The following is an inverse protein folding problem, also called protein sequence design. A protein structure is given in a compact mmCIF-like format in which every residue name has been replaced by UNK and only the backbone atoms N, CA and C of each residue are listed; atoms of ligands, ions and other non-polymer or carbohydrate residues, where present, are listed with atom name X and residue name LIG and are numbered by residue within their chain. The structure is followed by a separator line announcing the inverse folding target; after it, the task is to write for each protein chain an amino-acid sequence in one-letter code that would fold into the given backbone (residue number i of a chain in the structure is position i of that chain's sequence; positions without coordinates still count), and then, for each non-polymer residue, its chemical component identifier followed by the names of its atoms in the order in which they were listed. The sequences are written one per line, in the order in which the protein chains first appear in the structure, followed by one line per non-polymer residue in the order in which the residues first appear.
data_IF_202180447301
#
_entry.id   IF_202180447301
#
_cell.length_a   1.000
_cell.length_b   1.000
_cell.length_c   1.000
_cell.angle_alpha   90.00
_cell.angle_beta   90.00
_cell.angle_gamma   90.00
#
_symmetry.space_group_name_H-M   'P 1'
#
loop_
_entity.id
_entity.type
_entity.pdbx_description
1 polymer ?
#
# COMPACT_ATOMS: atom_id res chain seq x y z
N UNK A 1 -2.88 -7.33 10.50
CA UNK A 1 -3.98 -7.74 8.73
C UNK A 1 -3.30 -8.54 7.87
N UNK A 2 -3.83 -8.53 7.02
CA UNK A 2 -2.94 -9.40 5.41
C UNK A 2 -3.08 -8.46 4.36
N UNK A 3 -1.86 -8.94 3.75
CA UNK A 3 -2.16 -8.06 2.18
C UNK A 3 -2.86 -8.68 1.55
N UNK A 4 -3.84 -7.96 0.85
CA UNK A 4 -4.56 -8.33 -0.38
C UNK A 4 -3.84 -8.46 -1.86
N UNK A 5 -2.89 -7.21 -1.99
CA UNK A 5 -3.03 -6.45 -2.95
C UNK A 5 -1.86 -5.05 -3.19
N UNK A 6 -0.99 -5.18 -4.19
CA UNK A 6 0.24 -4.10 -3.71
C UNK A 6 0.57 -3.68 -5.39
N UNK A 7 0.58 -2.04 -5.09
CA UNK A 7 0.29 -1.35 -6.59
C UNK A 7 1.34 -0.43 -6.30
N UNK A 8 1.87 0.04 -7.83
CA UNK A 8 3.06 0.73 -7.71
C UNK A 8 2.52 1.13 -8.77
N UNK A 9 2.41 3.20 -8.29
CA UNK A 9 2.07 3.92 -9.71
C UNK A 9 3.14 4.68 -10.26
N UNK A 10 4.70 4.24 -10.43
CA UNK A 10 5.25 4.27 -11.14
C UNK A 10 5.87 5.98 -10.72
N UNK A 11 5.51 6.52 -9.36
CA UNK A 11 6.14 7.96 -8.54
C UNK A 11 5.18 8.91 -9.54
N UNK A 12 3.71 8.41 -10.28
CA UNK A 12 3.06 9.29 -10.37
C UNK A 12 2.49 10.21 -9.57
N UNK A 13 2.81 10.11 -7.82
CA UNK A 13 2.62 10.45 -7.14
C UNK A 13 3.82 10.48 -5.55
N UNK A 14 3.66 10.93 -4.39
CA UNK A 14 4.56 10.96 -3.59
C UNK A 14 4.51 9.45 -3.03
N UNK A 15 3.26 8.68 -2.61
CA UNK A 15 3.00 7.56 -2.25
C UNK A 15 3.02 6.51 -3.95
N UNK A 16 4.18 6.26 -4.01
CA UNK A 16 4.47 5.77 -5.07
C UNK A 16 3.83 4.35 -4.78
N UNK A 17 3.61 3.71 -3.57
CA UNK A 17 3.47 2.11 -3.54
C UNK A 17 1.98 2.21 -2.70
N UNK A 18 1.08 1.22 -3.52
CA UNK A 18 -0.26 1.12 -2.14
C UNK A 18 -0.10 -0.31 -1.92
N UNK A 19 -0.39 -0.62 -0.47
CA UNK A 19 -0.13 -1.88 0.07
C UNK A 19 -2.08 -1.72 0.44
N UNK A 20 -2.39 -2.58 0.09
CA UNK A 20 -3.79 -2.79 0.04
C UNK A 20 -3.94 -4.12 1.70
N UNK A 21 -4.78 -3.48 2.70
CA UNK A 21 -4.86 -4.40 3.08
C UNK A 21 -5.94 -4.95 3.72
N UNK A 22 -6.60 -6.50 3.95
CA UNK A 22 -7.91 -7.31 4.12
C UNK A 22 -8.69 -6.43 5.05
N UNK A 23 -8.35 -5.33 5.92
CA UNK A 23 -9.09 -4.84 6.20
C UNK A 23 -10.63 -3.90 5.69
N UNK A 24 -11.54 -4.10 5.83
CA UNK A 24 -12.92 -3.03 5.03
C UNK A 24 -13.41 -2.88 5.80
N UNK A 25 -13.27 -0.87 5.72
CA UNK A 25 -13.32 -0.02 6.83
C UNK A 25 -14.95 0.52 6.47
N UNK A 26 -15.58 0.66 5.01
CA UNK A 26 -16.91 1.22 4.77
C UNK A 26 -16.88 0.19 3.35
N UNK A 27 -17.94 0.57 2.84
CA UNK A 27 -19.23 0.12 1.12
C UNK A 27 -19.42 1.79 0.33
N UNK A 28 -19.29 2.05 -0.46
CA UNK A 28 -19.53 2.93 -1.63
C UNK A 28 -19.98 1.91 -2.64
N UNK A 29 -21.23 1.84 -2.80
CA UNK A 29 -22.58 1.85 -3.31
C UNK A 29 -22.08 0.23 -3.73
N UNK A 30 -21.99 -0.57 -2.80
CA UNK A 30 -21.92 -1.80 -2.61
C UNK A 30 -20.29 -2.19 -2.96
N UNK A 31 -18.95 -0.90 -3.00
CA UNK A 31 -18.32 -1.56 -3.28
C UNK A 31 -17.06 -1.40 -1.70
N UNK A 32 -16.46 -2.37 -1.67
CA UNK A 32 -15.61 -2.87 -0.30
C UNK A 32 -14.60 -1.56 -0.74
N UNK A 33 -14.10 -0.73 0.58
CA UNK A 33 -13.33 0.48 0.72
C UNK A 33 -12.17 -0.38 1.79
N UNK A 34 -10.93 -0.42 1.52
CA UNK A 34 -10.10 -1.19 2.53
C UNK A 34 -9.36 -0.32 2.50
N UNK A 35 -8.77 -0.89 4.44
CA UNK A 35 -7.43 -0.18 4.44
C UNK A 35 -6.09 -0.33 4.18
N UNK A 36 -5.66 0.53 3.81
CA UNK A 36 -4.57 0.79 2.63
C UNK A 36 -3.17 1.40 3.37
N UNK A 37 -1.57 1.63 2.94
CA UNK A 37 -0.51 1.64 4.03
C UNK A 37 -0.14 2.35 2.00
N UNK A 38 0.31 3.42 1.85
CA UNK A 38 0.63 4.44 1.17
C UNK A 38 2.26 4.96 1.61
N UNK A 39 3.01 4.43 0.72
CA UNK A 39 4.65 4.53 1.25
C UNK A 39 5.19 5.22 -0.42
N UNK A 40 6.58 5.99 0.45
CA UNK A 40 7.08 6.53 -0.72
C UNK A 40 8.42 5.13 -1.01
N UNK A 41 9.52 5.37 -1.97
CA UNK A 41 10.24 4.25 -2.39
C UNK A 41 11.10 4.29 -1.00
N UNK A 42 11.42 5.20 -0.15
CA UNK A 42 12.17 5.34 1.03
C UNK A 42 11.58 5.62 2.27
N UNK A 43 10.35 5.10 2.45
CA UNK A 43 9.68 5.65 3.55
C UNK A 43 10.41 5.23 5.02
N UNK A 44 11.91 5.16 5.08
CA UNK A 44 12.67 5.73 6.33
C UNK A 44 13.71 7.30 6.09
N UNK A 45 13.25 7.68 4.95
CA UNK A 45 14.08 8.70 4.61
C UNK A 45 13.88 9.88 5.59
N UNK A 46 14.17 11.04 5.77
CA UNK A 46 13.79 12.34 6.22
C UNK A 46 12.20 12.73 5.34
N UNK A 47 12.65 12.98 4.58
CA UNK A 47 12.28 13.69 3.35
C UNK A 47 10.85 12.11 2.66
N UNK A 48 11.20 10.85 3.48
CA UNK A 48 9.78 10.14 3.17
C UNK A 48 8.75 9.86 3.83
N UNK A 49 7.94 9.06 3.30
CA UNK A 49 6.27 8.51 4.36
C UNK A 49 6.29 7.31 4.33
N UNK A 50 5.05 7.33 5.30
CA UNK A 50 4.66 5.91 5.02
C UNK A 50 3.08 6.41 5.92
N UNK A 51 1.95 6.33 5.35
CA UNK A 51 0.92 6.97 5.78
C UNK A 51 -0.08 5.81 5.58
N UNK A 52 -1.21 5.40 6.71
CA UNK A 52 -2.13 4.62 6.86
C UNK A 52 -3.51 5.59 5.61
N UNK A 53 -4.14 4.77 5.10
CA UNK A 53 -5.37 5.48 4.47
C UNK A 53 -6.20 4.79 3.89
N UNK A 54 -7.22 4.68 2.99
CA UNK A 54 -8.49 4.07 2.71
C UNK A 54 -8.24 3.71 0.80
N UNK A 55 -8.64 3.06 0.30
CA UNK A 55 -8.49 2.72 -1.35
C UNK A 55 -9.61 1.80 -1.61
N UNK A 56 -10.16 2.16 -2.45
CA UNK A 56 -10.82 0.87 -3.55
C UNK A 56 -10.16 0.06 -4.49
N UNK A 57 -10.09 -1.12 -4.19
CA UNK A 57 -8.80 -2.00 -5.43
C UNK A 57 -9.46 -1.86 -6.94
N UNK A 58 -8.02 -1.10 -7.48
CA UNK A 58 -8.38 -1.18 -9.19
C UNK A 58 -7.01 -0.77 -9.98
N UNK A 59 -7.00 -0.69 -10.83
CA UNK A 59 -5.82 -0.05 -11.86
C UNK A 59 -5.68 1.58 -11.38
N UNK A 60 -6.65 2.07 -10.75
CA UNK A 60 -6.07 3.24 -10.93
C UNK A 60 -4.92 3.98 -9.56
N UNK A 61 -4.68 2.46 -9.10
CA UNK A 61 -3.96 2.32 -8.35
C UNK A 61 -2.31 2.71 -8.67
N UNK A 62 -2.25 2.09 -9.72
CA UNK A 62 -0.86 1.60 -10.44
C UNK A 62 -1.05 -0.04 -11.03
N UNK A 63 0.00 -0.19 -11.37
CA UNK A 63 0.17 -1.84 -11.31
C UNK A 63 0.19 -2.67 -10.69
N UNK A 64 -0.05 -3.88 -10.47
CA UNK A 64 -0.33 -4.95 -9.81
C UNK A 64 1.29 -5.17 -9.26
N UNK A 65 1.66 -5.28 -7.92
CA UNK A 65 3.07 -5.73 -7.88
C UNK A 65 2.79 -7.23 -7.09
N UNK A 66 4.25 -8.13 -6.42
CA UNK A 66 4.21 -9.11 -5.81
C UNK A 66 5.33 -7.91 -4.42
N UNK A 67 4.96 -8.88 -3.21
CA UNK A 67 5.88 -7.63 -1.96
C UNK A 67 7.20 -7.62 -2.51
N UNK A 68 7.81 -8.79 -3.04
CA UNK A 68 9.23 -9.10 -3.41
C UNK A 68 10.10 -7.97 -4.23
N UNK A 69 8.82 -7.43 -4.92
CA UNK A 69 9.25 -6.24 -6.10
C UNK A 69 9.51 -5.06 -5.31
N UNK A 70 8.77 -4.67 -3.85
CA UNK A 70 9.10 -3.49 -3.33
C UNK A 70 10.58 -3.53 -2.73
N UNK A 71 11.15 -2.21 -2.54
CA UNK A 71 12.52 -1.71 -2.22
C UNK A 71 12.28 -2.36 -0.66
N UNK A 72 13.99 -3.03 -0.11
CA UNK A 72 13.93 -3.85 1.05
C UNK A 72 13.34 -2.54 2.01
N UNK A 73 13.36 -1.15 2.35
CA UNK A 73 13.01 -0.52 3.04
C UNK A 73 10.90 -0.64 3.16
N UNK A 74 10.27 -0.53 2.01
CA UNK A 74 9.51 -0.99 2.12
C UNK A 74 8.85 -2.54 2.94
N UNK A 75 9.53 -3.34 2.87
CA UNK A 75 9.61 -5.05 2.93
C UNK A 75 9.52 -4.54 4.76
N UNK A 76 10.82 -3.84 5.15
CA UNK A 76 11.28 -3.91 6.33
C UNK A 76 9.69 -2.98 7.61
N UNK A 77 9.11 -2.19 6.55
CA UNK A 77 8.19 -1.30 6.90
C UNK A 77 6.96 -2.14 7.34
N UNK A 78 6.98 -3.35 6.70
CA UNK A 78 5.27 -4.23 6.38
C UNK A 78 5.69 -5.30 7.62
N UNK A 79 6.83 -5.74 7.56
CA UNK A 79 7.79 -6.78 8.98
C UNK A 79 7.14 -5.80 10.29
N UNK A 80 7.51 -4.90 10.11
CA UNK A 80 7.50 -3.63 11.54
C UNK A 80 5.96 -3.64 11.83
N UNK A 81 4.98 -3.27 10.82
CA UNK A 81 3.33 -3.83 11.22
C UNK A 81 2.96 -4.93 11.36
N UNK A 82 4.19 -5.71 11.27
CA UNK A 82 3.37 -7.17 11.35
C UNK A 82 2.47 -7.33 10.11
N UNK A 83 2.58 -7.26 8.98
CA UNK A 83 1.23 -7.50 8.01
C UNK A 83 2.04 -8.96 6.75
N UNK A 84 1.32 -9.73 6.53
CA UNK A 84 1.76 -10.78 6.02
C UNK A 84 0.84 -10.83 4.42
N UNK A 85 1.41 -11.69 3.93
CA UNK A 85 1.16 -11.86 2.42
C UNK A 85 0.06 -12.95 2.74
#
# INVERSE_FOLDING_TARGET
MKITNIYDNRGKTADRYTVVLDQIIDTQNGTPVHACLGMFEKPKHPQGFCQHGECVIGSHLGMEIEVDHLPQECQDVLKEYDYAC
#
